data_IF_770204579987
#
_entry.id   IF_770204579987
#
_cell.length_a   1.000
_cell.length_b   1.000
_cell.length_c   1.000
_cell.angle_alpha   90.00
_cell.angle_beta   90.00
_cell.angle_gamma   90.00
#
_symmetry.space_group_name_H-M   'P 1'
#
loop_
_entity.id
_entity.type
_entity.pdbx_description
1 polymer ?
#
# COMPACT_ATOMS: atom_id res chain seq x y z
N UNK A 1 -12.13 6.15 -10.80
CA UNK A 1 -11.28 4.97 -10.54
C UNK A 1 -10.18 5.92 -10.89
N UNK A 2 -9.06 6.18 -10.47
CA UNK A 2 -8.02 6.92 -10.76
C UNK A 2 -6.79 6.09 -11.47
N UNK A 3 -7.34 4.62 -10.90
CA UNK A 3 -5.99 3.69 -11.72
C UNK A 3 -6.71 2.89 -12.73
N UNK A 4 -5.89 2.66 -13.78
CA UNK A 4 -5.81 2.22 -14.69
C UNK A 4 -5.11 0.48 -15.01
N UNK A 5 -5.82 -0.42 -14.92
CA UNK A 5 -5.14 -1.56 -15.35
C UNK A 5 -4.66 -1.43 -16.58
N UNK A 6 -3.97 -2.41 -16.92
CA UNK A 6 -3.15 -2.65 -18.50
C UNK A 6 -3.69 -3.88 -18.95
N UNK A 7 -4.48 -3.75 -20.45
CA UNK A 7 -4.98 -4.98 -21.15
C UNK A 7 -5.01 -6.35 -20.71
N UNK A 8 -3.48 -6.80 -20.62
CA UNK A 8 -2.42 -7.89 -20.88
C UNK A 8 -1.83 -8.45 -19.29
N UNK A 9 -2.92 -7.84 -18.17
CA UNK A 9 -2.33 -8.08 -16.63
C UNK A 9 -3.11 -9.38 -16.67
N UNK A 10 -2.87 -10.82 -16.49
CA UNK A 10 -2.59 -11.91 -16.29
C UNK A 10 -2.55 -11.99 -14.28
N UNK A 11 -3.52 -11.43 -14.23
CA UNK A 11 -3.40 -11.46 -12.34
C UNK A 11 -4.26 -12.44 -11.61
N UNK A 12 -4.13 -13.34 -11.28
CA UNK A 12 -5.37 -14.28 -10.83
C UNK A 12 -4.68 -14.60 -9.26
N UNK A 13 -5.81 -14.38 -8.45
CA UNK A 13 -5.66 -15.05 -6.38
C UNK A 13 -5.61 -16.30 -6.70
N UNK A 14 -4.41 -16.16 -5.52
CA UNK A 14 -3.54 -17.20 -5.11
C UNK A 14 -3.76 -17.70 -3.38
N UNK A 15 -3.84 -18.99 -3.40
CA UNK A 15 -3.64 -19.06 -1.64
C UNK A 15 -2.56 -18.74 -1.01
N UNK A 16 -3.02 -17.91 0.24
CA UNK A 16 -1.86 -17.54 1.27
C UNK A 16 -0.57 -16.82 0.29
N UNK A 17 -1.39 -16.00 -0.60
CA UNK A 17 -0.72 -14.77 -1.38
C UNK A 17 -1.24 -13.39 -1.20
N UNK A 18 -0.91 -12.38 -0.47
CA UNK A 18 -1.08 -11.21 -1.12
C UNK A 18 -0.44 -10.34 -1.81
N UNK A 19 -1.26 -10.53 -3.59
CA UNK A 19 -0.90 -9.47 -4.06
C UNK A 19 -0.88 -8.02 -4.21
N UNK A 20 -0.01 -7.40 -4.41
CA UNK A 20 0.23 -5.82 -4.34
C UNK A 20 0.62 -5.04 -6.02
N UNK A 21 0.10 -4.21 -6.52
CA UNK A 21 0.39 -3.59 -7.91
C UNK A 21 0.51 -2.22 -7.17
N UNK A 22 2.40 -2.11 -7.75
CA UNK A 22 3.20 -0.42 -7.15
C UNK A 22 2.81 0.53 -8.87
N UNK A 23 1.83 0.99 -8.36
CA UNK A 23 1.63 2.40 -9.33
C UNK A 23 2.41 3.02 -10.11
N UNK A 24 2.21 3.35 -11.45
CA UNK A 24 3.07 4.54 -12.23
C UNK A 24 1.89 5.65 -12.49
N UNK A 25 2.66 6.69 -11.53
CA UNK A 25 1.96 7.80 -11.54
C UNK A 25 2.19 8.62 -13.08
N UNK A 26 1.25 9.53 -13.87
CA UNK A 26 1.28 9.92 -14.77
C UNK A 26 0.87 11.36 -14.58
N UNK A 27 1.26 12.43 -15.47
CA UNK A 27 0.76 13.65 -15.69
C UNK A 27 0.66 14.03 -17.29
N UNK A 28 0.28 14.62 -17.89
CA UNK A 28 0.54 15.41 -19.60
C UNK A 28 1.64 15.47 -19.32
N UNK A 29 2.43 15.85 -18.81
CA UNK A 29 4.23 15.80 -19.07
C UNK A 29 5.59 14.86 -18.58
N UNK A 30 4.86 13.70 -18.09
CA UNK A 30 6.00 12.39 -17.40
C UNK A 30 5.22 11.79 -16.68
N UNK A 31 5.82 10.31 -16.95
CA UNK A 31 5.08 8.89 -16.04
C UNK A 31 6.76 8.65 -14.96
N UNK A 32 6.45 8.46 -14.14
CA UNK A 32 7.33 7.88 -13.39
C UNK A 32 6.65 6.85 -12.26
N UNK A 33 7.36 5.89 -11.71
CA UNK A 33 6.98 4.79 -10.54
C UNK A 33 6.64 5.53 -9.59
N UNK A 34 5.65 5.59 -8.79
CA UNK A 34 5.88 5.64 -7.54
C UNK A 34 5.98 4.88 -6.47
N UNK A 35 7.12 5.80 -5.95
CA UNK A 35 7.56 5.15 -4.67
C UNK A 35 7.19 4.81 -3.43
N UNK A 36 5.68 6.01 -3.36
CA UNK A 36 4.94 5.67 -1.97
C UNK A 36 3.62 5.27 -2.11
N UNK A 37 3.08 5.29 -3.17
CA UNK A 37 1.77 4.27 -3.04
C UNK A 37 1.51 2.73 -3.29
N UNK A 38 0.93 2.44 -2.92
CA UNK A 38 -0.13 1.10 -2.76
C UNK A 38 -1.26 0.79 -2.83
N UNK A 39 -1.71 0.87 -3.79
CA UNK A 39 -3.59 1.19 -4.47
C UNK A 39 -4.29 0.15 -4.99
N UNK A 40 -3.48 -1.10 -5.67
CA UNK A 40 -4.10 -1.93 -6.10
C UNK A 40 -3.60 -3.36 -5.70
N UNK A 41 -4.64 -4.09 -4.17
CA UNK A 41 -4.33 -5.56 -3.70
C UNK A 41 -5.43 -6.38 -4.50
N UNK A 42 -4.86 -7.73 -4.53
CA UNK A 42 -5.22 -8.72 -4.84
C UNK A 42 -5.74 -10.09 -3.79
N UNK A 43 -6.70 -9.85 -3.12
CA UNK A 43 -6.58 -10.81 -1.76
C UNK A 43 -7.83 -11.67 -2.23
N UNK A 44 -7.25 -12.84 -1.53
CA UNK A 44 -8.09 -13.84 -1.86
C UNK A 44 -9.22 -14.13 -0.25
N UNK A 45 -10.46 -14.81 -0.50
CA UNK A 45 -11.80 -14.59 0.53
C UNK A 45 -11.07 -14.77 2.23
N UNK A 46 -10.32 -15.30 2.37
CA UNK A 46 -9.91 -15.88 3.77
C UNK A 46 -9.01 -14.42 4.36
N UNK A 47 -8.43 -13.70 3.34
CA UNK A 47 -8.05 -12.60 4.19
C UNK A 47 -8.74 -11.78 4.91
N UNK A 48 -10.37 -11.66 3.80
CA UNK A 48 -11.00 -10.57 3.90
C UNK A 48 -11.40 -10.20 5.72
N UNK A 49 -12.02 -11.46 6.32
CA UNK A 49 -12.18 -11.87 7.48
C UNK A 49 -10.87 -10.91 8.79
N UNK A 50 -9.86 -10.90 8.48
CA UNK A 50 -8.99 -9.63 9.15
C UNK A 50 -8.42 -8.12 9.06
N UNK A 51 -9.77 -7.84 7.49
CA UNK A 51 -9.52 -6.81 7.37
C UNK A 51 -10.26 -6.01 7.85
N UNK A 52 -11.46 -7.27 8.02
CA UNK A 52 -13.21 -6.27 8.70
C UNK A 52 -12.94 -6.56 10.33
N UNK A 53 -12.52 -5.43 10.44
CA UNK A 53 -12.25 -5.64 11.79
C UNK A 53 -12.95 -4.12 12.51
N UNK A 54 -12.49 -4.21 13.89
CA UNK A 54 -13.25 -3.04 14.78
C UNK A 54 -12.46 -2.02 14.19
N UNK A 55 -11.56 -1.54 13.72
CA UNK A 55 -10.59 -0.85 12.83
C UNK A 55 -10.65 0.68 12.58
N UNK A 56 -10.32 1.44 13.27
CA UNK A 56 -10.33 3.07 12.86
C UNK A 56 -9.79 3.06 11.04
N UNK A 57 -9.17 1.98 10.61
CA UNK A 57 -8.88 1.73 9.21
C UNK A 57 -9.72 2.02 8.05
N UNK A 58 -10.11 2.81 7.42
CA UNK A 58 -10.55 2.79 5.86
C UNK A 58 -9.42 2.64 4.70
N UNK A 59 -10.60 2.69 3.76
CA UNK A 59 -9.50 2.62 2.21
C UNK A 59 -9.61 4.17 2.64
N UNK A 60 -8.56 4.71 1.86
CA UNK A 60 -7.83 5.91 1.64
C UNK A 60 -7.26 7.43 2.85
N UNK A 61 -7.96 6.71 3.67
CA UNK A 61 -6.98 7.03 4.80
C UNK A 61 -5.51 7.12 4.92
N UNK A 62 -4.32 8.02 5.46
CA UNK A 62 -2.96 7.87 5.13
C UNK A 62 -2.50 6.91 5.99
N UNK A 63 -1.76 5.88 4.96
CA UNK A 63 -1.31 4.49 5.74
C UNK A 63 -1.97 3.34 5.89
N UNK A 64 -3.45 3.42 5.39
CA UNK A 64 -4.09 2.31 5.05
C UNK A 64 -3.40 1.59 4.61
N UNK A 65 -2.66 1.45 3.32
CA UNK A 65 -1.92 0.60 2.01
C UNK A 65 -0.60 -0.30 3.10
N UNK A 66 -0.55 0.48 4.04
CA UNK A 66 0.67 -0.13 4.83
C UNK A 66 0.21 -1.23 6.06
N UNK A 67 -1.29 -0.64 6.58
CA UNK A 67 -2.08 -0.99 7.65
C UNK A 67 -2.16 -2.56 6.96
N UNK A 68 -2.55 -2.58 5.78
CA UNK A 68 -3.50 -4.16 5.26
C UNK A 68 -1.95 -4.97 5.03
N UNK A 69 -0.95 -4.59 4.38
CA UNK A 69 0.19 -5.31 3.84
C UNK A 69 1.06 -6.04 4.82
N UNK A 70 1.14 -4.55 6.10
CA UNK A 70 1.74 -4.94 7.45
C UNK A 70 0.74 -6.18 8.09
N UNK A 71 -0.32 -5.80 8.41
CA UNK A 71 -1.24 -6.90 9.07
C UNK A 71 -1.42 -8.03 8.50
N UNK A 72 -1.57 -8.38 6.90
CA UNK A 72 -1.23 -9.87 6.30
C UNK A 72 -0.01 -10.36 6.54
N UNK A 73 1.02 -9.62 6.04
CA UNK A 73 2.35 -10.22 6.19
C UNK A 73 2.70 -10.54 8.17
N UNK A 74 2.02 -10.24 9.15
CA UNK A 74 2.24 -10.54 10.30
C UNK A 74 1.31 -11.71 10.86
N UNK A 75 0.26 -12.05 10.02
CA UNK A 75 -0.31 -13.40 9.98
C UNK A 75 0.02 -14.48 9.25
N UNK A 76 1.50 -14.28 8.71
CA UNK A 76 1.72 -15.41 7.40
C UNK A 76 1.65 -15.81 6.11
N UNK A 77 1.02 -14.37 5.54
CA UNK A 77 0.66 -14.03 4.56
C UNK A 77 2.05 -13.87 3.73
N UNK A 78 2.14 -14.63 2.51
CA UNK A 78 3.56 -13.89 1.37
C UNK A 78 2.92 -13.00 0.66
N UNK A 79 3.73 -12.00 0.13
CA UNK A 79 3.83 -10.79 -0.74
C UNK A 79 4.22 -11.11 -2.14
N UNK A 80 3.60 -10.82 -2.83
CA UNK A 80 3.85 -10.64 -3.97
C UNK A 80 3.79 -9.49 -5.06
N UNK A 81 4.39 -8.82 -5.30
CA UNK A 81 4.77 -7.49 -5.94
C UNK A 81 5.07 -7.74 -6.92
N UNK A 82 3.83 -6.96 -7.97
CA UNK A 82 3.65 -6.67 -9.69
C UNK A 82 4.31 -4.72 -9.85
N UNK A 83 5.17 -4.98 -10.51
CA UNK A 83 5.75 -3.50 -10.33
C UNK A 83 5.18 -2.95 -11.91
N UNK A 84 4.47 -3.31 -12.62
CA UNK A 84 3.87 -2.91 -14.17
C UNK A 84 2.72 -2.81 -14.31
N UNK A 85 1.95 -2.26 -14.80
CA UNK A 85 0.29 -2.12 -15.00
C UNK A 85 -0.83 -1.69 -14.40
N UNK A 86 -0.16 -1.48 -13.62
CA UNK A 86 -1.41 0.33 -12.82
C UNK A 86 -0.71 1.45 -13.12
N UNK A 87 -1.98 1.95 -14.06
CA UNK A 87 -1.33 3.45 -14.04
C UNK A 87 -2.37 3.94 -13.16
N UNK A 88 -1.78 5.20 -12.38
CA UNK A 88 -2.35 6.18 -11.57
C UNK A 88 -2.20 8.08 -11.95
N UNK A 89 -3.44 8.03 -12.55
CA UNK A 89 -3.44 10.05 -12.80
C UNK A 89 -2.99 10.80 -11.65
N UNK A 90 -2.29 11.72 -11.77
CA UNK A 90 -1.70 12.26 -10.72
C UNK A 90 -2.27 13.40 -10.43
N UNK A 91 -2.98 13.85 -9.25
CA UNK A 91 -3.65 14.60 -8.39
C UNK A 91 -2.94 15.05 -7.71
N UNK A 92 -4.07 16.16 -6.98
CA UNK A 92 -3.50 16.90 -5.47
C UNK A 92 -3.67 16.13 -4.63
N UNK A 93 -2.52 15.94 -3.50
CA UNK A 93 -2.50 15.59 -2.50
C UNK A 93 -3.74 16.05 -1.51
N UNK A 94 -4.23 14.90 -0.34
CA UNK A 94 -5.74 15.16 -0.22
C UNK A 94 -5.52 15.50 1.36
N UNK A 95 -4.46 15.31 2.11
CA UNK A 95 -4.31 14.95 3.30
C UNK A 95 -2.96 15.75 3.76
N UNK A 96 -3.00 16.27 4.96
CA UNK A 96 -1.99 17.36 5.54
C UNK A 96 -0.98 16.57 6.13
N UNK A 97 0.34 17.00 6.97
CA UNK A 97 1.09 16.75 7.63
C UNK A 97 0.76 16.02 9.01
N UNK A 98 -0.28 16.94 9.78
CA UNK A 98 -0.82 16.27 10.57
C UNK A 98 -1.66 15.32 10.74
N UNK A 99 -2.20 15.11 9.69
CA UNK A 99 -3.01 13.66 9.22
C UNK A 99 -2.20 12.33 8.68
N UNK A 100 -0.95 12.24 8.30
CA UNK A 100 -0.04 11.79 8.10
C UNK A 100 0.59 11.35 9.61
N UNK A 101 0.78 12.30 10.54
CA UNK A 101 1.60 12.30 11.16
C UNK A 101 0.36 11.39 12.79
N UNK A 102 -0.68 11.51 12.88
CA UNK A 102 -1.40 10.71 13.25
C UNK A 102 -1.70 9.38 12.72
N UNK A 103 -2.21 9.04 11.42
CA UNK A 103 -1.70 7.92 11.02
C UNK A 103 -0.89 6.34 11.11
N UNK A 104 0.47 7.71 11.11
CA UNK A 104 1.56 7.03 11.60
C UNK A 104 1.57 6.80 12.79
N UNK A 105 0.82 6.85 14.11
CA UNK A 105 0.87 6.82 15.25
C UNK A 105 0.20 6.25 15.58
N UNK A 106 -1.12 5.73 15.14
CA UNK A 106 -2.13 4.88 14.79
C UNK A 106 -1.39 3.50 14.75
N UNK A 107 -0.56 3.14 13.68
CA UNK A 107 -0.18 2.27 13.13
C UNK A 107 0.70 1.63 14.35
N UNK A 108 1.65 2.99 15.01
CA UNK A 108 2.39 2.43 15.88
C UNK A 108 1.75 1.87 17.09
N UNK A 109 0.68 2.30 17.29
CA UNK A 109 0.19 2.01 18.43
C UNK A 109 -0.75 0.17 18.06
N UNK A 110 -1.21 0.13 16.86
CA UNK A 110 -1.66 -1.05 16.56
C UNK A 110 -0.46 -2.11 16.74
N UNK A 111 0.51 -1.75 15.96
CA UNK A 111 1.64 -3.25 16.11
C UNK A 111 2.70 -2.99 16.94
N UNK A 112 2.67 -1.93 17.77
CA UNK A 112 3.78 -1.50 18.66
C UNK A 112 5.23 -1.98 18.23
N UNK A 113 5.36 -1.08 17.08
CA UNK A 113 6.80 -0.86 16.43
C UNK A 113 6.58 0.15 16.13
N UNK A 114 7.68 1.39 15.88
CA UNK A 114 8.02 2.21 14.88
C UNK A 114 7.68 2.24 13.93
N UNK A 115 6.82 3.57 12.76
CA UNK A 115 6.55 3.32 11.85
C UNK A 115 7.50 3.50 10.69
N UNK A 116 8.72 3.68 11.10
CA UNK A 116 10.09 3.76 10.15
C UNK A 116 10.41 2.21 10.29
N UNK A 117 10.23 1.32 10.99
CA UNK A 117 10.27 -0.19 10.77
C UNK A 117 8.95 -0.76 10.02
N UNK A 118 8.08 -0.56 10.28
CA UNK A 118 6.69 -0.49 8.84
C UNK A 118 7.56 0.08 7.22
N UNK A 119 8.06 0.63 7.58
CA UNK A 119 8.26 1.74 6.52
C UNK A 119 9.46 0.65 5.73
N UNK A 120 10.44 0.17 6.49
CA UNK A 120 11.57 -0.40 6.13
C UNK A 120 11.16 -1.74 5.81
N UNK A 121 10.68 -2.26 6.51
CA UNK A 121 9.99 -3.97 6.15
C UNK A 121 9.47 -3.44 4.85
N UNK A 122 8.01 -2.73 4.45
CA UNK A 122 8.00 -2.54 3.07
C UNK A 122 8.67 -2.14 1.79
N UNK A 123 9.55 -1.26 2.26
CA UNK A 123 10.48 -1.00 1.55
C UNK A 123 11.77 -2.44 0.82
N UNK A 124 12.03 -2.68 1.79
CA UNK A 124 13.58 -4.35 1.64
C UNK A 124 12.31 -5.35 0.72
N UNK A 125 10.90 -4.98 1.03
CA UNK A 125 9.98 -6.42 0.28
C UNK A 125 9.68 -6.01 -1.31
N UNK A 126 9.44 -4.44 -1.20
CA UNK A 126 8.75 -3.89 -2.54
C UNK A 126 9.71 -3.88 -3.29
N UNK A 127 11.31 -3.71 -2.83
CA UNK A 127 12.25 -3.30 -3.72
C UNK A 127 12.32 -1.73 -3.74
N UNK A 128 11.57 -1.31 -2.78
CA UNK A 128 11.81 0.47 -3.22
C UNK A 128 12.44 1.35 -2.24
N UNK A 129 13.34 2.36 -2.69
CA UNK A 129 14.35 3.20 -2.28
C UNK A 129 13.41 3.83 -1.60
N UNK A 130 13.36 4.94 -0.45
CA UNK A 130 12.82 5.95 -0.02
C UNK A 130 11.32 6.21 0.14
N UNK A 131 10.77 5.23 0.63
CA UNK A 131 9.49 5.09 1.37
C UNK A 131 8.97 6.76 2.56
N UNK A 132 10.81 6.90 3.12
CA UNK A 132 10.64 7.28 4.46
C UNK A 132 10.81 9.29 4.53
N UNK A 133 10.76 9.26 3.11
CA UNK A 133 10.94 10.94 3.57
C UNK A 133 9.77 11.74 3.96
N UNK A 134 8.49 11.01 3.06
CA UNK A 134 7.18 11.94 2.72
C UNK A 134 6.03 11.50 4.10
N UNK A 135 6.39 10.27 3.95
CA UNK A 135 5.48 9.60 5.36
C UNK A 135 5.70 10.48 6.58
N UNK A 136 6.69 10.48 7.24
CA UNK A 136 7.17 11.06 8.32
C UNK A 136 7.53 12.59 8.52
#
# INVERSE_FOLDING_TARGET
>A
SDIELEDHLDWKPESNVLRIGIRTDYCSQFTQLNKYGIDVFLITPEMIPHLITNSIWSLGIPGWDYWVVYKLLSLGYHLDVVKKGFLHAAHKEQWDKDDYRRCSKLLEFEFDIPVQDIADTLQELTGRTHLTKRTL
#
